data_IF_531761876469
#
_entry.id   IF_531761876469
#
_cell.length_a   1.000
_cell.length_b   1.000
_cell.length_c   1.000
_cell.angle_alpha   90.00
_cell.angle_beta   90.00
_cell.angle_gamma   90.00
#
_symmetry.space_group_name_H-M   'P 1'
#
loop_
_entity.id
_entity.type
_entity.pdbx_description
1 polymer ?
#
# COMPACT_ATOMS: atom_id res chain seq x y z
N UNK A 1 -28.25 -57.62 -12.84
CA UNK A 1 -28.25 -56.45 -12.36
C UNK A 1 -26.46 -55.73 -12.54
N UNK A 2 -26.15 -55.29 -13.47
CA UNK A 2 -24.52 -54.57 -13.71
C UNK A 2 -24.72 -53.73 -12.98
N UNK A 3 -23.17 -52.74 -12.48
CA UNK A 3 -23.43 -51.99 -12.08
C UNK A 3 -22.39 -50.92 -13.32
N UNK A 4 -23.32 -49.86 -13.73
CA UNK A 4 -22.80 -49.10 -14.69
C UNK A 4 -21.73 -47.87 -13.96
N UNK A 5 -20.32 -48.23 -13.57
CA UNK A 5 -19.72 -47.72 -13.37
C UNK A 5 -19.49 -46.14 -13.94
N UNK A 6 -19.42 -45.33 -13.77
CA UNK A 6 -19.77 -43.86 -14.80
C UNK A 6 -18.15 -43.45 -14.54
N UNK A 7 -17.79 -43.45 -15.90
CA UNK A 7 -16.60 -42.37 -16.42
C UNK A 7 -16.55 -40.48 -16.09
N UNK A 8 -16.12 -40.51 -15.41
CA UNK A 8 -15.98 -38.86 -15.31
C UNK A 8 -14.87 -38.58 -16.10
N UNK A 9 -14.70 -37.61 -17.03
CA UNK A 9 -13.47 -37.23 -17.50
C UNK A 9 -13.16 -35.96 -17.42
N UNK A 10 -11.47 -36.95 -16.98
CA UNK A 10 -10.73 -36.31 -16.43
C UNK A 10 -9.71 -35.35 -17.80
N UNK A 11 -10.74 -34.22 -18.16
CA UNK A 11 -9.90 -33.19 -18.87
C UNK A 11 -10.04 -31.48 -18.86
N UNK A 12 -9.83 -31.42 -17.20
CA UNK A 12 -9.43 -29.63 -16.82
C UNK A 12 -8.49 -29.53 -16.28
N UNK A 13 -6.79 -29.87 -16.04
CA UNK A 13 -5.46 -29.69 -15.58
C UNK A 13 -4.64 -28.59 -16.39
N UNK A 14 -5.14 -28.61 -17.96
CA UNK A 14 -3.82 -28.07 -18.88
C UNK A 14 -4.40 -26.32 -18.96
N UNK A 15 -5.74 -26.14 -18.75
CA UNK A 15 -5.98 -24.70 -18.97
C UNK A 15 -5.35 -23.67 -17.71
N UNK A 16 -5.52 -24.34 -16.07
CA UNK A 16 -5.13 -23.81 -15.15
C UNK A 16 -3.68 -22.85 -14.98
N UNK A 17 -2.82 -23.25 -15.68
CA UNK A 17 -1.17 -23.01 -15.47
C UNK A 17 -0.84 -21.47 -16.13
N UNK A 18 -1.44 -21.55 -17.44
CA UNK A 18 -1.93 -20.12 -18.64
C UNK A 18 -2.42 -18.55 -17.24
N UNK A 19 -3.36 -19.41 -16.95
CA UNK A 19 -4.26 -18.60 -16.32
C UNK A 19 -3.89 -17.74 -14.78
N UNK A 20 -2.63 -17.99 -14.01
CA UNK A 20 -2.25 -18.03 -13.08
C UNK A 20 -0.82 -16.97 -13.46
N UNK A 21 -0.18 -16.62 -14.67
CA UNK A 21 0.74 -16.17 -14.83
C UNK A 21 0.61 -14.81 -15.34
N UNK A 22 -0.57 -14.49 -15.86
CA UNK A 22 -0.66 -12.64 -16.57
C UNK A 22 -0.58 -11.76 -15.84
N UNK A 23 -0.95 -12.63 -14.27
CA UNK A 23 -1.11 -11.09 -13.17
C UNK A 23 0.42 -11.11 -13.07
N UNK A 24 1.34 -11.42 -13.11
CA UNK A 24 2.38 -11.57 -12.86
C UNK A 24 3.18 -10.78 -13.65
N UNK A 25 2.80 -10.98 -15.09
CA UNK A 25 3.32 -10.61 -16.44
C UNK A 25 2.98 -8.95 -16.59
N UNK A 26 1.89 -8.78 -16.57
CA UNK A 26 1.22 -7.19 -16.06
C UNK A 26 2.11 -6.68 -15.19
N UNK A 27 2.26 -7.11 -13.93
CA UNK A 27 2.96 -6.43 -13.22
C UNK A 27 4.23 -6.06 -13.35
N UNK A 28 4.62 -7.06 -13.76
CA UNK A 28 6.05 -6.67 -13.88
C UNK A 28 6.08 -5.93 -14.94
N UNK A 29 5.37 -5.65 -16.07
CA UNK A 29 5.50 -4.87 -17.62
C UNK A 29 5.10 -3.66 -16.68
N UNK A 30 4.10 -3.30 -15.91
CA UNK A 30 3.77 -2.11 -15.26
C UNK A 30 4.91 -1.83 -13.87
N UNK A 31 5.77 -2.31 -13.32
CA UNK A 31 6.72 -2.31 -12.48
C UNK A 31 7.66 -1.38 -13.35
N UNK A 32 8.46 -2.39 -14.38
CA UNK A 32 9.16 -1.97 -15.89
C UNK A 32 8.47 -0.43 -16.37
N UNK A 33 7.33 -0.37 -16.49
CA UNK A 33 6.79 0.86 -17.57
C UNK A 33 6.98 2.34 -16.11
N UNK A 34 6.64 1.82 -14.79
CA UNK A 34 6.25 3.08 -13.99
C UNK A 34 7.83 3.34 -13.94
N UNK A 35 8.93 2.36 -13.61
CA UNK A 35 10.53 3.01 -13.42
C UNK A 35 11.37 3.36 -14.94
N UNK A 36 10.58 3.23 -15.75
CA UNK A 36 11.13 3.69 -17.15
C UNK A 36 12.29 4.04 -17.23
N UNK A 37 12.68 5.44 -17.04
CA UNK A 37 14.31 5.74 -17.41
C UNK A 37 15.16 5.74 -16.77
N UNK A 38 14.40 5.37 -15.03
CA UNK A 38 15.20 5.07 -13.94
C UNK A 38 16.25 3.75 -13.99
N UNK A 39 15.57 2.81 -15.01
CA UNK A 39 16.41 1.27 -15.00
C UNK A 39 17.06 1.57 -15.83
N UNK A 40 17.85 2.47 -16.70
CA UNK A 40 19.20 3.10 -16.93
C UNK A 40 20.11 2.83 -16.09
N UNK A 41 21.51 2.37 -16.41
CA UNK A 41 22.75 2.42 -16.13
C UNK A 41 22.91 3.23 -15.09
N UNK A 42 23.24 3.02 -13.90
CA UNK A 42 23.49 3.86 -12.50
C UNK A 42 23.17 4.46 -11.56
N UNK A 43 23.52 4.92 -10.60
CA UNK A 43 22.96 5.29 -9.46
C UNK A 43 21.46 6.25 -9.26
N UNK A 44 20.83 5.91 -8.61
CA UNK A 44 19.05 6.38 -8.13
C UNK A 44 19.44 7.62 -6.84
N UNK A 45 19.51 9.15 -7.76
CA UNK A 45 18.89 9.81 -6.47
C UNK A 45 18.03 10.90 -6.45
N UNK A 46 17.48 10.81 -5.43
CA UNK A 46 15.96 11.28 -5.07
C UNK A 46 15.88 11.94 -4.00
N UNK A 47 14.84 12.73 -3.88
CA UNK A 47 14.70 13.55 -2.22
C UNK A 47 14.91 12.39 -1.11
N UNK A 48 14.73 10.80 -1.05
CA UNK A 48 15.07 10.16 0.28
C UNK A 48 15.90 8.68 -0.62
N UNK A 49 15.55 8.73 -1.93
CA UNK A 49 16.54 7.72 -2.70
C UNK A 49 17.89 7.90 -2.56
N UNK A 50 18.49 7.48 -2.37
CA UNK A 50 19.56 7.52 -2.66
C UNK A 50 20.68 5.60 -2.87
N UNK A 51 20.67 5.33 -4.13
CA UNK A 51 21.65 3.78 -3.99
C UNK A 51 22.06 4.04 -4.97
N UNK A 52 23.26 3.97 -4.67
CA UNK A 52 24.81 3.67 -4.82
C UNK A 52 25.06 2.68 -5.17
N UNK A 53 26.11 1.97 -5.68
CA UNK A 53 27.08 0.45 -6.48
C UNK A 53 26.78 0.08 -5.22
N UNK A 54 27.80 0.70 -3.93
CA UNK A 54 27.56 -0.19 -2.35
C UNK A 54 26.86 0.87 -1.67
N UNK A 55 25.66 0.05 -1.15
CA UNK A 55 25.07 0.20 -0.03
C UNK A 55 25.64 -0.13 1.52
N UNK A 56 26.43 0.94 1.97
CA UNK A 56 26.79 0.46 3.65
C UNK A 56 26.50 0.06 4.37
N UNK A 57 25.84 -0.44 5.60
CA UNK A 57 25.40 -1.03 6.10
C UNK A 57 25.19 0.13 7.49
N UNK A 58 23.65 0.22 8.07
CA UNK A 58 23.74 1.41 8.78
C UNK A 58 24.55 1.27 9.96
N UNK A 59 25.43 2.41 10.63
CA UNK A 59 25.86 2.35 11.68
C UNK A 59 24.72 1.65 12.87
N UNK A 60 24.02 2.42 13.06
CA UNK A 60 22.84 1.89 13.64
C UNK A 60 22.40 0.20 13.94
N UNK A 61 22.41 -0.38 13.31
CA UNK A 61 22.46 -1.69 13.14
C UNK A 61 23.28 -2.58 14.16
N UNK A 62 24.26 -2.10 14.34
CA UNK A 62 25.36 -2.10 15.16
C UNK A 62 25.37 -1.81 16.72
N UNK A 63 24.02 -0.86 16.99
CA UNK A 63 23.74 0.25 18.20
C UNK A 63 25.04 0.94 18.16
N UNK A 64 25.48 1.17 16.79
CA UNK A 64 26.79 2.64 16.78
C UNK A 64 26.25 3.89 16.44
N UNK A 65 26.02 4.81 16.63
CA UNK A 65 25.22 6.18 16.35
C UNK A 65 23.98 6.05 16.39
N UNK A 66 23.35 7.34 16.13
CA UNK A 66 22.29 8.39 16.10
C UNK A 66 21.43 7.76 14.87
N UNK A 67 22.15 6.86 14.19
CA UNK A 67 21.03 6.69 13.05
C UNK A 67 19.57 6.06 12.87
N UNK A 68 18.95 6.68 12.49
CA UNK A 68 17.13 6.86 13.06
C UNK A 68 17.01 5.64 12.02
N UNK A 69 16.59 4.44 12.88
CA UNK A 69 15.48 3.59 12.19
C UNK A 69 14.58 3.31 10.96
N UNK A 70 14.48 4.73 10.51
CA UNK A 70 13.42 5.01 8.89
C UNK A 70 13.84 3.68 7.66
N UNK A 71 15.61 3.35 8.04
CA UNK A 71 15.60 2.57 6.74
C UNK A 71 15.90 1.00 7.30
N UNK A 72 15.57 0.91 8.65
CA UNK A 72 15.85 -0.24 9.35
C UNK A 72 13.94 -1.41 9.22
N UNK A 73 14.17 -2.68 9.15
CA UNK A 73 14.87 -3.83 8.71
C UNK A 73 15.61 -3.89 7.26
N UNK A 74 14.19 -2.95 6.15
CA UNK A 74 14.69 -3.72 4.92
C UNK A 74 16.03 -3.35 4.36
N UNK A 75 16.97 -2.32 4.52
CA UNK A 75 17.76 -2.31 3.95
C UNK A 75 18.76 -2.91 4.32
N UNK A 76 18.92 -3.48 5.73
CA UNK A 76 19.98 -4.28 6.19
C UNK A 76 20.59 -5.57 5.24
N UNK A 77 19.39 -6.58 4.22
CA UNK A 77 19.45 -7.20 3.28
C UNK A 77 20.24 -6.83 1.53
N UNK A 78 19.05 -5.27 1.75
CA UNK A 78 20.00 -4.91 0.55
C UNK A 78 21.50 -4.26 0.68
N UNK A 79 21.83 -3.78 1.79
CA UNK A 79 23.17 -3.36 2.37
C UNK A 79 24.49 -4.66 1.94
N UNK A 80 23.59 -5.90 2.35
CA UNK A 80 24.33 -7.18 2.37
C UNK A 80 24.58 -7.75 1.03
N UNK A 81 23.64 -7.80 0.28
CA UNK A 81 23.28 -7.79 -1.12
C UNK A 81 24.38 -6.94 -2.26
N UNK A 82 24.69 -5.64 -1.74
CA UNK A 82 25.26 -4.87 -2.48
C UNK A 82 26.86 -5.45 -2.74
N UNK A 83 27.06 -5.87 -1.84
CA UNK A 83 28.69 -6.54 -1.60
C UNK A 83 28.34 -7.29 -3.18
N UNK A 84 27.67 -8.27 -3.18
CA UNK A 84 27.36 -9.14 -4.94
C UNK A 84 26.93 -8.41 -5.73
N UNK A 85 25.84 -7.51 -5.95
CA UNK A 85 25.39 -6.87 -6.96
C UNK A 85 25.47 -5.51 -6.64
N UNK A 86 25.61 -4.71 -7.78
CA UNK A 86 25.23 -3.00 -8.03
C UNK A 86 23.80 -2.80 -6.96
N UNK A 87 24.37 -2.24 -5.97
CA UNK A 87 23.13 -1.56 -4.95
C UNK A 87 22.13 -0.57 -5.58
N UNK A 88 22.64 -0.18 -6.80
CA UNK A 88 21.25 0.72 -7.20
C UNK A 88 20.51 -0.24 -8.36
N UNK A 89 20.84 -1.56 -8.42
CA UNK A 89 20.32 -2.73 -9.39
C UNK A 89 19.58 -3.53 -8.41
N UNK A 90 20.05 -3.72 -7.24
CA UNK A 90 18.80 -4.06 -6.24
C UNK A 90 18.07 -3.50 -5.56
N UNK A 91 17.99 -2.17 -5.79
CA UNK A 91 16.92 -1.28 -5.25
C UNK A 91 15.72 -1.12 -6.25
N UNK A 92 16.26 -0.61 -8.31
CA UNK A 92 15.32 -1.29 -8.96
C UNK A 92 14.75 -1.97 -8.86
N UNK A 93 15.79 -3.28 -8.90
CA UNK A 93 14.64 -4.86 -8.81
C UNK A 93 13.68 -4.80 -7.23
N UNK A 94 13.90 -4.24 -5.92
CA UNK A 94 12.74 -4.58 -5.58
C UNK A 94 11.67 -3.25 -5.41
N UNK A 95 11.80 -2.70 -6.15
CA UNK A 95 11.07 -1.28 -6.69
C UNK A 95 9.82 -2.56 -7.67
N UNK A 96 10.59 -2.57 -9.05
CA UNK A 96 9.78 -3.35 -9.67
C UNK A 96 9.10 -4.42 -9.05
N UNK A 97 9.37 -5.10 -8.53
CA UNK A 97 9.10 -6.56 -7.51
C UNK A 97 8.11 -5.48 -6.47
N UNK A 98 8.36 -4.62 -5.87
CA UNK A 98 6.89 -4.29 -4.48
C UNK A 98 6.03 -3.53 -5.92
N UNK A 99 6.31 -3.10 -6.80
CA UNK A 99 4.78 -2.98 -7.63
C UNK A 99 4.30 -4.17 -8.32
N UNK A 100 4.49 -5.32 -8.62
CA UNK A 100 4.30 -6.31 -9.43
C UNK A 100 4.11 -7.08 -8.05
N UNK A 101 3.99 -7.18 -6.92
CA UNK A 101 3.36 -7.29 -6.06
C UNK A 101 2.44 -6.93 -5.22
N UNK A 102 1.83 -5.86 -5.27
CA UNK A 102 1.21 -4.94 -4.83
C UNK A 102 0.25 -5.03 -5.97
N UNK A 103 0.23 -4.92 -7.19
CA UNK A 103 -0.88 -5.72 -8.40
C UNK A 103 -1.27 -6.91 -8.47
N UNK A 104 -0.42 -7.76 -8.12
CA UNK A 104 -0.93 -9.15 -8.31
C UNK A 104 -1.69 -8.77 -6.94
N UNK A 105 -1.43 -8.55 -5.31
CA UNK A 105 -1.73 -8.36 -4.76
C UNK A 105 -3.07 -8.01 -4.42
N UNK A 106 -3.75 -6.66 -5.14
CA UNK A 106 -4.61 -6.09 -5.14
C UNK A 106 -5.77 -6.96 -6.08
N UNK A 107 -4.97 -7.75 -7.06
CA UNK A 107 -5.96 -8.71 -7.63
C UNK A 107 -6.50 -9.57 -7.07
N UNK A 108 -5.91 -9.82 -6.26
CA UNK A 108 -5.82 -11.26 -5.08
C UNK A 108 -7.48 -11.21 -4.29
N UNK A 109 -7.84 -9.77 -3.82
CA UNK A 109 -8.82 -9.40 -3.14
C UNK A 109 -10.04 -9.34 -3.97
N UNK A 110 -10.26 -9.11 -5.14
CA UNK A 110 -11.26 -9.29 -6.44
C UNK A 110 -11.22 -10.95 -7.06
N UNK A 111 -10.21 -11.65 -6.40
CA UNK A 111 -10.40 -12.93 -7.55
C UNK A 111 -11.33 -13.53 -7.99
N UNK A 112 -12.54 -13.59 -7.54
CA UNK A 112 -13.78 -14.06 -7.67
C UNK A 112 -14.45 -13.19 -9.17
N UNK A 113 -13.76 -11.92 -9.86
CA UNK A 113 -14.08 -11.28 -11.09
C UNK A 113 -13.67 -11.42 -12.06
N UNK A 114 -13.82 -10.89 -12.93
CA UNK A 114 -13.67 -11.29 -14.68
C UNK A 114 -12.66 -10.05 -14.58
N UNK A 115 -11.39 -10.74 -15.41
CA UNK A 115 -10.14 -10.02 -15.95
C UNK A 115 -10.17 -8.70 -15.97
N UNK A 116 -11.11 -7.91 -16.16
CA UNK A 116 -11.06 -6.68 -16.43
C UNK A 116 -11.12 -5.52 -15.13
N UNK A 117 -12.05 -6.15 -14.10
CA UNK A 117 -12.24 -5.96 -12.77
C UNK A 117 -10.97 -5.93 -11.80
N UNK A 118 -10.40 -7.45 -12.17
CA UNK A 118 -9.11 -7.61 -11.51
C UNK A 118 -8.13 -7.00 -11.81
N UNK A 119 -7.49 -6.34 -13.32
CA UNK A 119 -6.72 -5.41 -14.15
C UNK A 119 -6.99 -4.16 -13.31
N UNK A 120 -8.50 -3.63 -13.54
CA UNK A 120 -8.43 -2.43 -12.93
C UNK A 120 -8.38 -2.41 -11.10
N UNK A 121 -8.50 -3.32 -10.76
CA UNK A 121 -8.33 -3.14 -8.79
C UNK A 121 -6.86 -3.27 -9.04
N UNK A 122 -6.22 -3.80 -9.63
CA UNK A 122 -4.57 -3.81 -9.47
C UNK A 122 -3.88 -2.40 -10.23
N UNK A 123 -4.21 -1.71 -11.00
CA UNK A 123 -3.95 -0.45 -11.46
C UNK A 123 -3.97 0.83 -10.99
N UNK A 124 -5.10 0.47 -10.19
CA UNK A 124 -5.78 1.85 -9.45
C UNK A 124 -4.62 1.49 -8.07
N UNK A 125 -4.58 0.31 -7.91
CA UNK A 125 -3.82 0.31 -6.41
C UNK A 125 -2.18 0.64 -6.75
N UNK A 126 -1.48 -0.29 -7.67
CA UNK A 126 0.06 -0.24 -7.79
C UNK A 126 0.63 0.98 -9.03
N UNK A 127 -0.43 1.38 -9.88
CA UNK A 127 0.10 2.37 -10.55
C UNK A 127 -0.34 3.82 -10.44
N UNK A 128 -1.36 4.12 -9.43
CA UNK A 128 -1.27 5.16 -8.63
C UNK A 128 -0.58 5.82 -8.48
N UNK A 129 -0.87 7.73 -8.73
CA UNK A 129 0.04 9.12 -8.41
C UNK A 129 1.08 8.50 -6.91
N UNK A 130 0.00 8.15 -5.87
CA UNK A 130 0.72 7.46 -5.02
C UNK A 130 1.92 6.55 -4.64
N UNK A 131 2.06 5.50 -5.23
CA UNK A 131 3.11 4.43 -5.58
C UNK A 131 4.03 5.43 -6.08
N UNK A 132 3.68 5.71 -7.44
CA UNK A 132 4.92 6.45 -8.53
C UNK A 132 6.15 7.25 -7.36
N UNK A 133 5.04 8.54 -7.18
CA UNK A 133 5.39 9.30 -5.85
C UNK A 133 6.47 8.80 -5.16
N UNK A 134 6.25 7.91 -3.70
CA UNK A 134 7.10 7.06 -3.17
C UNK A 134 7.73 6.52 -3.54
N UNK A 135 7.74 5.35 -5.00
CA UNK A 135 8.76 5.05 -5.27
C UNK A 135 10.34 5.80 -5.87
N UNK A 136 9.21 7.19 -6.70
CA UNK A 136 10.31 8.19 -6.84
C UNK A 136 11.02 8.80 -5.82
N UNK A 137 10.65 8.96 -4.55
CA UNK A 137 11.08 10.22 -3.81
C UNK A 137 11.61 9.19 -2.83
N UNK A 138 11.75 7.87 -2.93
CA UNK A 138 12.98 6.82 -2.06
C UNK A 138 11.83 6.53 -0.64
N UNK A 139 10.93 6.55 -0.76
CA UNK A 139 9.93 6.40 0.61
C UNK A 139 9.71 4.86 0.59
N UNK A 140 10.58 4.01 0.54
CA UNK A 140 10.80 2.86 0.14
C UNK A 140 9.80 2.10 0.95
N UNK A 141 10.23 2.10 2.43
CA UNK A 141 9.20 1.18 3.43
C UNK A 141 7.54 1.43 3.17
N UNK A 142 7.09 2.86 2.87
CA UNK A 142 5.65 2.74 2.21
C UNK A 142 5.65 1.73 0.98
N UNK A 143 6.44 1.79 0.23
CA UNK A 143 6.21 1.03 -0.94
C UNK A 143 6.05 -0.20 -0.67
N UNK A 144 7.07 -1.05 0.17
CA UNK A 144 7.24 -2.20 0.31
C UNK A 144 5.48 -2.58 1.26
N UNK A 145 4.98 -1.86 2.32
CA UNK A 145 3.89 -1.67 2.52
C UNK A 145 3.10 -1.65 1.51
N UNK A 146 2.87 -0.67 0.56
CA UNK A 146 1.84 -1.27 -0.29
C UNK A 146 1.81 -2.58 -1.24
N UNK A 147 3.19 -2.88 -1.04
CA UNK A 147 3.48 -4.35 -1.57
C UNK A 147 2.79 -5.41 -0.79
N UNK A 148 2.97 -5.34 0.63
CA UNK A 148 2.91 -6.64 1.43
C UNK A 148 1.20 -6.59 1.55
N UNK A 149 0.31 -5.49 2.17
CA UNK A 149 -0.83 -5.06 2.60
C UNK A 149 -2.16 -5.84 1.95
N UNK A 150 -1.85 -5.81 0.82
CA UNK A 150 -3.35 -6.54 0.43
C UNK A 150 -2.81 -8.12 -0.17
N UNK A 151 -2.04 -8.54 0.97
CA UNK A 151 -1.24 -10.18 0.83
C UNK A 151 -1.62 -10.77 2.25
N UNK A 152 -1.57 -9.35 3.61
CA UNK A 152 -1.72 -9.61 4.67
C UNK A 152 -3.72 -9.39 4.89
N UNK A 153 -3.68 -8.56 4.78
CA UNK A 153 -4.94 -7.94 4.92
C UNK A 153 -6.33 -8.63 5.41
N UNK A 154 -6.62 -9.60 4.85
CA UNK A 154 -7.37 -10.46 5.48
C UNK A 154 -7.25 -11.36 6.33
N UNK A 155 -5.52 -11.75 6.86
CA UNK A 155 -5.58 -12.31 8.06
C UNK A 155 -5.47 -11.37 9.03
N UNK A 156 -4.85 -10.14 8.73
CA UNK A 156 -5.08 -8.87 10.07
C UNK A 156 -6.69 -8.68 10.41
N UNK A 157 -7.35 -9.14 9.05
CA UNK A 157 -8.84 -8.65 9.61
C UNK A 157 -9.68 -9.64 10.54
N UNK A 158 -9.08 -11.10 10.72
CA UNK A 158 -9.58 -12.26 11.65
C UNK A 158 -8.34 -12.54 12.39
N UNK A 159 -8.05 -11.77 12.84
CA UNK A 159 -6.20 -12.04 13.45
C UNK A 159 -6.38 -13.48 15.08
N UNK A 160 -7.38 -13.28 15.29
CA UNK A 160 -7.58 -14.67 16.30
C UNK A 160 -8.07 -15.56 15.72
N UNK A 161 -7.86 -15.71 14.22
CA UNK A 161 -8.32 -16.81 14.17
C UNK A 161 -7.18 -18.05 13.80
N UNK A 162 -6.12 -17.65 13.80
CA UNK A 162 -4.72 -18.32 13.46
C UNK A 162 -3.82 -17.51 13.91
N UNK A 163 -3.09 -17.15 15.23
CA UNK A 163 -2.14 -16.42 15.52
C UNK A 163 -0.93 -16.68 15.38
N UNK A 164 -0.25 -17.55 14.36
CA UNK A 164 0.95 -17.99 13.92
C UNK A 164 0.79 -17.18 12.72
N UNK A 165 0.01 -17.17 11.85
CA UNK A 165 -0.49 -16.18 10.42
C UNK A 165 -0.52 -14.67 10.93
N UNK A 166 -1.41 -14.26 11.99
CA UNK A 166 -1.14 -13.18 12.80
C UNK A 166 0.19 -12.75 13.03
N UNK A 167 0.46 -13.46 13.38
CA UNK A 167 2.15 -13.41 14.24
C UNK A 167 3.28 -13.25 12.55
N UNK A 168 2.76 -13.73 11.38
CA UNK A 168 3.51 -13.68 10.26
C UNK A 168 3.55 -12.53 9.53
N UNK A 169 2.09 -12.16 9.20
CA UNK A 169 0.97 -11.38 8.92
C UNK A 169 1.64 -9.25 9.40
N UNK A 170 2.24 -9.72 10.63
CA UNK A 170 2.12 -8.48 11.45
C UNK A 170 4.49 -8.75 11.05
N UNK A 171 4.83 -9.87 11.31
CA UNK A 171 6.10 -9.83 11.16
C UNK A 171 6.42 -8.82 9.61
N UNK A 172 5.75 -9.52 8.73
CA UNK A 172 6.12 -8.73 7.58
C UNK A 172 5.78 -7.26 6.91
N UNK A 173 4.56 -7.14 7.90
CA UNK A 173 4.52 -5.33 7.81
C UNK A 173 5.71 -4.62 8.65
N UNK A 174 6.28 -5.18 9.62
CA UNK A 174 7.43 -4.88 10.77
C UNK A 174 8.82 -4.84 9.72
N UNK A 175 9.05 -5.92 8.77
CA UNK A 175 10.05 -5.70 8.28
C UNK A 175 9.82 -4.31 6.69
N UNK A 176 8.64 -3.83 6.97
CA UNK A 176 8.51 -2.34 6.10
C UNK A 176 9.71 -1.53 7.00
N UNK A 177 9.29 -1.51 8.52
CA UNK A 177 9.86 -0.17 9.07
C UNK A 177 8.78 0.06 9.86
N UNK A 178 9.14 1.68 10.52
CA UNK A 178 7.67 1.80 11.67
C UNK A 178 6.63 2.09 10.76
N UNK A 179 6.20 2.68 9.48
CA UNK A 179 5.43 2.70 8.61
C UNK A 179 4.40 1.59 8.33
N UNK A 180 5.43 -0.04 8.44
CA UNK A 180 4.61 -0.95 8.67
C UNK A 180 4.25 -1.40 9.68
N UNK A 181 4.92 -1.04 11.12
CA UNK A 181 4.75 -1.63 12.07
C UNK A 181 2.80 -0.62 12.99
N UNK A 182 3.20 0.80 12.21
CA UNK A 182 1.81 1.44 12.38
C UNK A 182 0.51 0.99 11.85
N UNK A 183 0.64 0.30 10.49
CA UNK A 183 -0.31 -0.03 9.41
C UNK A 183 -0.40 -1.23 10.23
N UNK A 184 0.78 -2.34 10.50
CA UNK A 184 0.38 -3.99 11.15
C UNK A 184 -0.99 -3.72 12.52
N UNK A 185 -0.74 -2.55 13.19
CA UNK A 185 -1.53 -2.23 14.92
C UNK A 185 -2.67 -1.38 14.37
N UNK A 186 -2.84 -1.06 13.11
CA UNK A 186 -4.20 -0.23 12.98
C UNK A 186 -4.95 -1.13 12.38
N UNK A 187 -4.53 -2.27 11.33
CA UNK A 187 -5.35 -3.21 10.39
C UNK A 187 -5.26 -4.45 11.91
N UNK A 188 -5.04 -4.73 12.44
CA UNK A 188 -5.03 -5.89 13.33
C UNK A 188 -6.05 -5.31 14.80
N UNK A 189 -5.94 -4.02 14.96
CA UNK A 189 -6.76 -3.48 16.00
C UNK A 189 -8.02 -3.28 15.37
N UNK A 190 -8.22 -3.01 14.11
CA UNK A 190 -9.61 -3.01 13.73
C UNK A 190 -10.37 -4.43 12.93
N UNK A 191 -9.81 -4.95 12.60
CA UNK A 191 -9.77 -6.56 12.55
C UNK A 191 -10.46 -7.03 14.23
N UNK A 192 -9.68 -6.61 15.15
CA UNK A 192 -9.82 -7.47 16.44
C UNK A 192 -11.44 -6.73 17.32
N UNK A 193 -11.24 -5.08 16.89
CA UNK A 193 -12.60 -4.48 16.88
C UNK A 193 -13.80 -5.14 16.26
N UNK A 194 -13.23 -5.44 15.03
CA UNK A 194 -14.98 -6.19 14.07
C UNK A 194 -15.22 -7.68 14.80
N UNK A 195 -13.96 -8.43 15.19
CA UNK A 195 -14.33 -9.90 16.16
C UNK A 195 -15.29 -9.29 17.32
N UNK A 196 -16.32 -10.29 16.96
CA UNK A 196 -16.97 -10.92 18.17
C UNK A 196 -16.67 -11.56 19.45
N UNK A 197 -17.64 -12.18 19.21
CA UNK A 197 -17.55 -12.90 20.91
C UNK A 197 -15.91 -13.82 21.04
N UNK A 198 -15.41 -13.96 19.91
CA UNK A 198 -14.44 -15.35 19.70
C UNK A 198 -12.60 -14.72 19.83
N UNK A 199 -13.27 -13.12 20.12
CA UNK A 199 -11.64 -12.36 19.57
C UNK A 199 -10.61 -13.16 21.00
N UNK A 200 -9.21 -12.73 20.59
CA UNK A 200 -8.45 -13.25 21.30
C UNK A 200 -7.45 -12.18 21.59
N UNK A 201 -7.52 -10.76 22.39
CA UNK A 201 -7.13 -9.56 22.09
C UNK A 201 -5.34 -9.49 22.77
N UNK A 202 -5.27 -10.55 24.10
CA UNK A 202 -4.16 -9.94 24.62
C UNK A 202 -3.03 -10.95 23.52
N UNK A 203 -3.49 -12.41 23.26
CA UNK A 203 -2.63 -13.46 22.16
C UNK A 203 -2.16 -12.57 20.53
N UNK A 204 -3.48 -11.47 20.22
CA UNK A 204 -3.19 -10.88 19.08
C UNK A 204 -2.28 -9.81 19.46
N UNK A 205 -2.44 -9.24 20.36
CA UNK A 205 -1.79 -7.74 20.93
C UNK A 205 -0.47 -8.25 21.01
N UNK A 206 0.00 -9.72 21.97
CA UNK A 206 1.13 -10.49 22.38
C UNK A 206 2.08 -11.15 20.79
N UNK A 207 0.67 -11.21 19.73
CA UNK A 207 1.15 -11.87 18.30
C UNK A 207 2.11 -10.63 17.03
N UNK A 208 1.17 -9.56 17.22
CA UNK A 208 1.88 -8.36 16.66
C UNK A 208 2.97 -7.34 17.41
N UNK A 209 3.07 -7.64 18.72
CA UNK A 209 4.01 -6.89 19.05
C UNK A 209 5.01 -7.65 18.73
N UNK A 210 5.56 -8.84 19.13
CA UNK A 210 6.49 -9.88 18.86
C UNK A 210 6.88 -9.82 17.30
N UNK A 211 5.57 -10.01 16.18
CA UNK A 211 5.91 -9.44 15.00
C UNK A 211 6.95 -8.40 14.55
N UNK A 212 6.66 -7.08 15.53
CA UNK A 212 7.20 -5.54 15.46
C UNK A 212 8.58 -5.53 16.23
N UNK A 213 9.12 -6.64 16.80
CA UNK A 213 10.38 -6.56 16.91
C UNK A 213 11.75 -6.05 16.31
N UNK A 214 11.37 -7.04 15.07
CA UNK A 214 12.71 -6.39 14.11
C UNK A 214 12.80 -5.01 14.18
N UNK A 215 12.11 -3.95 14.24
CA UNK A 215 12.05 -2.75 13.68
C UNK A 215 12.39 -2.05 14.96
N UNK A 216 11.05 -2.28 16.25
CA UNK A 216 10.63 -1.59 17.03
C UNK A 216 12.15 -1.44 18.33
N UNK A 217 12.59 -2.67 18.47
CA UNK A 217 13.75 -2.68 18.83
C UNK A 217 14.75 -2.02 19.00
N UNK A 218 15.53 -1.90 17.81
CA UNK A 218 16.73 -0.93 16.94
C UNK A 218 15.76 0.83 17.20
N UNK A 219 14.67 0.87 17.39
CA UNK A 219 13.91 2.12 17.28
C UNK A 219 13.71 2.50 18.90
N UNK A 220 13.15 1.58 20.12
CA UNK A 220 13.87 1.95 20.97
C UNK A 220 15.26 2.61 21.37
N UNK A 221 16.16 1.69 20.93
CA UNK A 221 17.79 1.71 21.40
C UNK A 221 17.94 3.28 20.83
N UNK A 222 18.08 3.72 19.47
CA UNK A 222 18.11 5.00 18.75
C UNK A 222 17.14 6.23 19.81
N UNK A 223 16.12 5.69 20.27
CA UNK A 223 15.25 7.05 20.35
C UNK A 223 15.90 7.33 22.02
N UNK A 224 16.04 6.33 22.78
CA UNK A 224 17.22 6.56 24.14
C UNK A 224 18.57 7.39 23.97
N UNK A 225 18.80 6.94 23.06
CA UNK A 225 20.24 7.84 22.45
C UNK A 225 19.54 10.07 22.55
N UNK A 226 18.71 10.49 22.38
CA UNK A 226 18.06 11.46 22.40
C UNK A 226 18.02 12.20 21.52
N UNK A 227 17.65 10.97 20.16
CA UNK A 227 17.77 11.57 18.95
C UNK A 227 16.31 12.45 18.42
N UNK A 228 16.80 14.01 18.81
CA UNK A 228 14.97 14.59 18.38
C UNK A 228 14.91 14.81 16.72
N UNK A 229 13.16 14.50 16.70
CA UNK A 229 13.02 14.41 15.51
C UNK A 229 12.45 15.45 14.94
N UNK A 230 12.25 16.40 13.55
CA UNK A 230 12.04 17.08 13.10
C UNK A 230 10.31 17.05 13.06
N UNK A 231 9.95 18.60 12.81
CA UNK A 231 8.36 19.06 13.39
C UNK A 231 7.37 18.32 12.36
N UNK A 232 6.35 18.47 12.73
CA UNK A 232 5.03 17.60 12.33
C UNK A 232 4.81 18.55 11.16
N UNK A 233 4.66 20.27 11.23
CA UNK A 233 4.18 21.01 10.50
C UNK A 233 4.99 20.78 8.73
N UNK A 234 5.85 20.17 8.65
CA UNK A 234 6.92 20.24 7.31
C UNK A 234 6.37 19.05 6.83
N UNK A 235 5.71 18.11 7.17
CA UNK A 235 5.27 17.15 7.02
C UNK A 235 3.84 16.91 6.20
N UNK A 236 3.03 17.84 6.05
CA UNK A 236 1.43 18.26 6.16
C UNK A 236 1.17 17.85 4.86
N UNK A 237 -0.21 16.96 4.44
CA UNK A 237 -0.24 16.39 3.05
C UNK A 237 -0.91 17.86 2.26
N UNK A 238 -0.03 17.88 0.99
CA UNK A 238 -0.32 19.34 0.32
C UNK A 238 -1.62 19.11 -0.66
N UNK A 239 -2.70 19.77 -0.18
CA UNK A 239 -4.60 19.68 -0.73
C UNK A 239 -4.52 21.39 -1.19
N UNK A 240 -4.17 21.66 -2.13
CA UNK A 240 -4.42 23.05 -2.49
C UNK A 240 -5.60 22.93 -3.18
N UNK A 241 -6.38 24.02 -2.41
CA UNK A 241 -7.94 25.02 -3.28
C UNK A 241 -8.89 23.73 -2.48
N UNK A 242 -10.40 24.30 -3.31
CA UNK A 242 -11.69 23.53 -2.76
C UNK A 242 -11.62 21.81 -3.33
N UNK A 243 -10.95 21.82 -4.18
CA UNK A 243 -10.39 20.76 -4.99
C UNK A 243 -9.61 19.46 -4.19
N UNK A 244 -8.69 20.19 -2.99
CA UNK A 244 -7.92 19.09 -2.19
C UNK A 244 -7.45 18.36 -1.81
N UNK A 245 -9.19 17.75 -1.38
CA UNK A 245 -9.56 16.60 -0.73
C UNK A 245 -9.70 15.76 -1.58
N UNK A 246 -9.83 15.96 -2.63
CA UNK A 246 -10.37 15.29 -3.55
C UNK A 246 -9.67 14.72 -4.50
N UNK A 247 -8.34 16.02 -4.54
CA UNK A 247 -6.96 15.34 -5.08
C UNK A 247 -6.43 13.97 -4.40
N UNK A 248 -6.33 14.38 -2.92
CA UNK A 248 -5.78 12.89 -2.23
C UNK A 248 -6.51 11.64 -2.56
N UNK A 249 -7.67 11.76 -2.59
CA UNK A 249 -8.25 10.90 -3.13
C UNK A 249 -7.72 9.92 -4.23
N UNK A 250 -7.53 10.19 -5.14
CA UNK A 250 -6.42 10.04 -6.89
C UNK A 250 -5.48 9.75 -6.13
N UNK A 251 -4.74 10.14 -5.05
CA UNK A 251 -3.64 9.19 -4.63
C UNK A 251 -2.71 10.90 -4.73
N UNK A 252 -3.05 11.68 -4.60
CA UNK A 252 -2.01 13.18 -4.49
C UNK A 252 -1.84 13.42 -3.44
N UNK A 253 -1.25 14.60 -2.60
CA UNK A 253 -0.94 15.41 -1.00
C UNK A 253 0.38 14.86 -1.17
N UNK A 254 1.58 14.61 -1.81
CA UNK A 254 3.20 14.69 -1.60
C UNK A 254 2.92 16.47 -1.00
N UNK A 255 3.70 16.15 0.42
CA UNK A 255 4.12 17.06 1.25
C UNK A 255 5.00 18.83 0.34
N UNK A 256 5.53 18.04 -0.75
CA UNK A 256 6.64 18.66 -1.51
C UNK A 256 5.56 17.91 -2.63
N UNK A 257 5.00 18.83 -3.39
CA UNK A 257 4.17 19.21 -4.11
C UNK A 257 4.97 19.12 -5.82
N UNK A 258 6.73 19.68 -5.75
CA UNK A 258 7.65 19.17 -6.22
C UNK A 258 8.30 17.82 -7.36
N UNK A 259 7.88 17.28 -6.18
CA UNK A 259 8.07 15.58 -6.48
C UNK A 259 7.15 14.74 -6.45
N UNK A 260 5.87 15.53 -6.66
CA UNK A 260 4.43 14.38 -7.03
C UNK A 260 4.21 14.28 -8.38
N UNK A 261 4.12 13.28 -8.55
CA UNK A 261 3.77 12.52 -9.68
C UNK A 261 2.28 12.95 -10.10
N UNK A 262 2.10 13.57 -11.55
CA UNK A 262 1.34 14.42 -12.10
C UNK A 262 0.95 15.75 -11.81
N UNK A 263 2.33 16.05 -11.30
CA UNK A 263 1.70 18.24 -10.40
C UNK A 263 1.68 18.36 -12.02
N UNK A 264 0.70 19.46 -11.45
CA UNK A 264 -0.10 20.21 -12.53
C UNK A 264 -1.05 19.57 -13.13
N UNK A 265 -1.40 18.33 -13.30
CA UNK A 265 -2.23 17.30 -13.84
C UNK A 265 -3.68 18.18 -13.62
N UNK A 266 -4.81 18.43 -14.71
CA UNK A 266 -6.26 18.61 -15.08
C UNK A 266 -6.93 17.30 -14.42
N UNK A 267 -7.83 17.88 -13.87
CA UNK A 267 -9.05 16.66 -13.68
C UNK A 267 -8.61 15.45 -12.57
N UNK A 268 -7.78 15.71 -11.78
CA UNK A 268 -7.17 14.93 -10.72
C UNK A 268 -8.37 14.19 -9.40
N UNK A 269 -8.93 16.28 -9.17
CA UNK A 269 -10.30 16.12 -7.83
C UNK A 269 -10.87 15.34 -8.56
N UNK A 270 -11.61 15.72 -10.22
CA UNK A 270 -13.01 14.92 -10.76
C UNK A 270 -12.51 13.49 -10.65
N UNK A 271 -10.92 12.91 -11.13
CA UNK A 271 -10.93 11.52 -10.67
C UNK A 271 -10.81 10.61 -9.34
N UNK A 272 -10.58 11.73 -8.35
CA UNK A 272 -10.87 11.30 -6.66
C UNK A 272 -12.29 11.29 -6.77
N UNK A 273 -13.11 12.20 -7.20
CA UNK A 273 -14.28 12.25 -6.60
C UNK A 273 -14.93 10.62 -7.46
N UNK A 274 -15.18 10.67 -8.49
CA UNK A 274 -15.34 9.40 -9.44
C UNK A 274 -15.50 7.92 -9.11
N UNK A 275 -13.68 7.92 -8.11
CA UNK A 275 -13.41 6.85 -7.61
C UNK A 275 -13.89 6.84 -6.26
N UNK A 276 -13.92 7.48 -5.57
CA UNK A 276 -14.93 7.57 -4.28
C UNK A 276 -16.40 7.24 -4.70
N UNK A 277 -17.22 7.72 -5.44
CA UNK A 277 -18.54 7.29 -5.93
C UNK A 277 -18.44 5.59 -5.90
N UNK A 278 -17.59 5.18 -6.97
CA UNK A 278 -17.35 3.84 -7.56
C UNK A 278 -17.02 2.65 -6.15
N UNK A 279 -16.43 3.41 -5.59
CA UNK A 279 -15.46 2.53 -4.01
C UNK A 279 -17.28 2.69 -3.38
N UNK A 280 -17.68 3.42 -3.02
CA UNK A 280 -18.78 3.72 -2.15
C UNK A 280 -20.28 2.32 -3.11
N UNK A 281 -20.47 2.64 -4.42
CA UNK A 281 -21.37 1.68 -4.78
C UNK A 281 -20.80 0.07 -4.81
N UNK A 282 -19.48 0.08 -5.34
CA UNK A 282 -18.86 -1.27 -4.90
C UNK A 282 -18.88 -2.02 -3.55
N UNK A 283 -18.79 -1.12 -2.44
CA UNK A 283 -18.13 -0.92 -1.28
C UNK A 283 -19.11 -2.48 -0.58
N UNK A 284 -20.37 -2.47 -0.89
CA UNK A 284 -21.30 -3.61 -0.94
C UNK A 284 -21.01 -5.46 -1.02
N UNK A 285 -20.20 -5.23 -2.17
CA UNK A 285 -19.76 -6.25 -2.87
C UNK A 285 -18.48 -6.69 -2.19
N UNK A 286 -17.78 -5.95 -1.55
CA UNK A 286 -16.79 -6.56 -0.85
C UNK A 286 -17.01 -7.58 0.12
N UNK A 287 -16.38 -8.72 0.08
CA UNK A 287 -16.43 -9.57 1.24
C UNK A 287 -16.89 -9.51 2.64
N UNK A 288 -18.11 -9.93 3.45
CA UNK A 288 -18.62 -9.54 4.64
C UNK A 288 -17.18 -8.89 5.81
N UNK A 289 -16.35 -10.05 5.80
CA UNK A 289 -15.43 -10.04 6.71
C UNK A 289 -14.34 -9.41 6.90
N UNK A 290 -14.27 -8.14 5.69
CA UNK A 290 -13.57 -7.17 5.49
C UNK A 290 -13.93 -5.62 5.38
N UNK A 291 -14.91 -5.95 4.70
CA UNK A 291 -16.17 -4.72 4.15
C UNK A 291 -16.14 -3.82 4.87
N UNK A 292 -16.41 -3.96 6.71
CA UNK A 292 -16.19 -2.69 7.47
C UNK A 292 -15.25 -2.01 7.88
N UNK A 293 -14.54 -3.36 8.76
CA UNK A 293 -12.89 -2.54 9.32
C UNK A 293 -12.06 -1.83 8.26
N UNK A 294 -12.30 -2.61 6.91
CA UNK A 294 -11.21 -1.97 6.32
C UNK A 294 -12.22 0.05 5.39
N UNK A 295 -13.42 -0.29 5.69
CA UNK A 295 -14.16 0.85 5.45
C UNK A 295 -13.53 2.57 6.34
N UNK A 296 -13.79 1.39 7.79
CA UNK A 296 -12.68 2.91 8.79
C UNK A 296 -11.57 3.02 8.91
N UNK A 297 -10.68 1.94 8.36
CA UNK A 297 -9.35 2.45 7.73
C UNK A 297 -9.04 3.10 6.90
N UNK A 298 -10.00 3.26 5.73
CA UNK A 298 -10.39 4.05 4.66
C UNK A 298 -10.31 5.57 5.03
N UNK A 299 -11.57 5.62 6.17
CA UNK A 299 -11.69 6.68 6.67
C UNK A 299 -11.10 7.61 7.77
N UNK A 300 -10.30 6.88 8.46
CA UNK A 300 -9.49 7.25 9.39
C UNK A 300 -7.80 7.50 8.84
N UNK A 301 -7.29 6.82 7.67
CA UNK A 301 -6.56 7.15 7.05
C UNK A 301 -6.36 8.50 5.99
N UNK A 302 -7.45 8.91 5.57
CA UNK A 302 -8.14 10.11 4.64
C UNK A 302 -8.10 11.34 5.84
N UNK A 303 -8.49 11.18 6.97
CA UNK A 303 -9.06 12.16 7.99
C UNK A 303 -7.40 12.54 8.90
N UNK A 304 -6.76 11.53 9.03
CA UNK A 304 -5.05 11.46 9.47
C UNK A 304 -4.53 12.19 8.09
N UNK A 305 -4.51 12.03 7.16
CA UNK A 305 -3.84 12.68 5.81
C UNK A 305 -4.28 14.16 6.09
N UNK A 306 -6.01 14.40 5.87
CA UNK A 306 -5.98 15.95 6.32
C UNK A 306 -6.00 16.23 7.18
N UNK A 307 -5.66 15.88 7.99
CA UNK A 307 -5.80 16.34 9.85
C UNK A 307 -4.29 17.76 9.67
N UNK A 308 -3.43 17.11 9.17
CA UNK A 308 -2.28 17.83 9.03
C UNK A 308 -2.07 19.25 8.12
N UNK A 309 -3.68 19.61 7.45
CA UNK A 309 -3.30 20.07 6.06
C UNK A 309 -4.97 21.26 6.05
N UNK A 310 -5.84 20.68 6.86
CA UNK A 310 -6.91 21.80 7.10
C UNK A 310 -6.71 22.44 8.11
N UNK A 311 -7.75 23.70 7.54
CA UNK A 311 -7.52 24.96 8.44
C UNK A 311 -7.76 24.57 9.98
N UNK A 312 -7.59 24.86 11.04
CA UNK A 312 -7.95 24.82 12.47
C UNK A 312 -8.07 23.21 12.76
N UNK A 313 -7.69 21.96 12.11
CA UNK A 313 -7.24 20.88 13.03
C UNK A 313 -5.63 20.88 13.11
N UNK A 314 -4.89 21.87 12.20
CA UNK A 314 -3.19 21.98 12.40
C UNK A 314 -2.45 21.94 13.58
N UNK A 315 -3.30 22.62 14.26
CA UNK A 315 -2.55 23.10 15.73
C UNK A 315 -3.00 21.93 16.80
N UNK A 316 -3.81 20.60 16.37
CA UNK A 316 -4.32 19.94 17.83
C UNK A 316 -3.06 18.57 16.42
N UNK A 317 -2.89 18.71 15.58
CA UNK A 317 -2.51 17.87 14.62
C UNK A 317 -0.98 17.73 15.18
N UNK A 318 -0.11 19.12 15.09
CA UNK A 318 0.86 19.54 15.90
C UNK A 318 1.19 18.92 17.13
N UNK A 319 0.00 19.30 17.47
CA UNK A 319 0.45 19.20 19.27
C UNK A 319 0.44 17.58 19.32
N UNK A 320 0.05 16.74 18.86
CA UNK A 320 0.02 15.49 18.79
C UNK A 320 0.83 14.92 18.40
N UNK A 321 1.29 15.39 17.20
CA UNK A 321 2.46 14.71 16.33
C UNK A 321 4.09 14.89 16.73
N UNK A 322 3.97 16.04 17.81
CA UNK A 322 5.66 16.49 17.92
C UNK A 322 5.73 15.99 19.60
N UNK A 323 4.99 14.75 19.64
CA UNK A 323 5.00 13.91 20.95
C UNK A 323 5.80 12.52 20.08
N UNK A 324 6.98 11.93 21.24
CA UNK A 324 7.53 10.94 20.49
C UNK A 324 6.57 9.68 20.38
N UNK A 325 5.42 9.71 20.64
CA UNK A 325 4.46 8.71 20.19
C UNK A 325 3.63 9.12 18.83
N UNK A 326 3.57 10.15 19.19
CA UNK A 326 2.66 10.81 18.09
C UNK A 326 3.48 11.17 16.61
N UNK A 327 4.86 10.94 16.60
CA UNK A 327 5.93 11.51 15.44
C UNK A 327 5.77 10.25 14.77
N UNK A 328 5.81 9.12 14.88
CA UNK A 328 5.70 8.52 13.55
C UNK A 328 4.70 8.54 12.64
N UNK A 329 3.35 8.79 12.72
CA UNK A 329 2.26 9.67 12.64
C UNK A 329 2.64 10.74 12.04
N UNK A 330 3.30 11.40 12.04
CA UNK A 330 3.34 13.05 11.70
C UNK A 330 2.84 13.08 9.96
N UNK A 331 3.44 12.50 9.54
CA UNK A 331 3.26 12.44 8.26
C UNK A 331 2.09 11.25 7.63
N UNK A 332 0.84 12.23 7.81
CA UNK A 332 -0.51 11.39 8.00
C UNK A 332 -0.47 10.61 6.61
N UNK A 333 -0.24 11.18 5.59
CA UNK A 333 -0.18 10.75 3.90
C UNK A 333 0.55 9.13 4.16
N UNK A 334 1.09 8.91 4.85
CA UNK A 334 2.02 7.28 5.06
C UNK A 334 0.62 6.66 5.29
N UNK A 335 -0.39 7.09 5.56
CA UNK A 335 -1.01 5.69 6.26
C UNK A 335 -2.80 5.84 4.90
N UNK A 336 -2.11 6.68 3.73
CA UNK A 336 -3.11 6.57 2.31
C UNK A 336 -3.05 5.13 1.82
N UNK A 337 -2.16 4.09 2.15
CA UNK A 337 -2.10 2.45 1.65
C UNK A 337 -3.46 2.08 1.99
N UNK A 338 -3.73 2.55 3.03
CA UNK A 338 -5.14 1.75 4.27
C UNK A 338 -6.17 2.32 3.27
N UNK A 339 -6.19 3.39 2.46
CA UNK A 339 -7.32 3.67 1.71
C UNK A 339 -7.37 3.41 0.46
N UNK A 340 -6.33 2.99 -0.40
CA UNK A 340 -5.96 2.75 -1.63
C UNK A 340 -6.47 1.25 -0.93
N UNK A 341 -5.87 0.38 -0.53
CA UNK A 341 -6.21 -1.25 -0.77
C UNK A 341 -7.94 -1.54 -0.47
N UNK A 342 -8.14 -0.65 0.05
CA UNK A 342 -9.97 -0.11 0.06
C UNK A 342 -10.79 0.12 -1.32
N UNK A 343 -10.07 1.31 -1.71
CA UNK A 343 -10.60 2.11 -2.64
C UNK A 343 -10.50 1.68 -4.38
N UNK A 344 -9.10 0.50 -4.59
CA UNK A 344 -9.39 0.34 -5.58
C UNK A 344 -10.10 -1.30 -5.97
N UNK A 345 -9.98 -1.97 -4.96
CA UNK A 345 -10.98 -3.07 -5.96
C UNK A 345 -12.52 -2.58 -5.18
N UNK A 346 -12.93 -1.80 -4.30
CA UNK A 346 -14.44 -1.19 -4.07
C UNK A 346 -14.72 -0.37 -5.52
N UNK A 347 -13.83 0.23 -6.13
CA UNK A 347 -13.74 0.72 -7.24
C UNK A 347 -14.15 -0.15 -8.34
N UNK A 348 -13.35 -1.01 -8.62
CA UNK A 348 -13.40 -1.82 -9.52
C UNK A 348 -14.51 -2.49 -9.80
N UNK A 349 -15.32 -3.06 -8.61
CA UNK A 349 -16.13 -3.65 -8.10
C UNK A 349 -17.53 -2.50 -8.19
N UNK A 350 -17.46 -1.60 -8.25
CA UNK A 350 -18.36 -0.43 -8.00
C UNK A 350 -19.06 0.21 -9.85
N UNK A 351 -17.59 -0.51 -10.46
CA UNK A 351 -17.51 0.01 -11.85
C UNK A 351 -18.66 -1.47 -12.90
N UNK A 352 -18.16 -2.63 -12.44
CA UNK A 352 -18.39 -4.45 -12.44
C UNK A 352 -20.16 -4.24 -12.70
N UNK A 353 -20.46 -3.53 -11.24
CA UNK A 353 -22.04 -3.23 -10.76
C UNK A 353 -22.87 -2.32 -11.69
N UNK A 354 -22.19 -1.20 -11.98
CA UNK A 354 -22.42 -0.44 -13.09
C UNK A 354 -22.90 -0.88 -14.79
N UNK A 355 -22.09 -1.39 -14.82
CA UNK A 355 -21.68 -2.91 -15.91
C UNK A 355 -22.63 -3.94 -16.25
N UNK A 356 -22.92 -4.15 -14.84
CA UNK A 356 -24.01 -5.19 -14.65
C UNK A 356 -25.50 -4.57 -15.46
N UNK A 357 -25.96 -3.54 -15.27
CA UNK A 357 -26.68 -3.05 -15.80
C UNK A 357 -26.98 -2.33 -16.65
N UNK A 358 -26.48 -1.76 -17.83
CA UNK A 358 -25.60 -1.68 -19.40
C UNK A 358 -25.56 -2.71 -20.32
N UNK A 359 -26.00 -2.48 -21.10
CA UNK A 359 -26.00 -3.18 -22.54
C UNK A 359 -24.85 -2.44 -23.63
N UNK A 360 -24.12 -3.12 -24.38
CA UNK A 360 -23.80 -2.86 -25.53
C UNK A 360 -22.17 -2.07 -24.81
N UNK A 361 -22.26 -0.96 -25.65
CA UNK A 361 -20.86 -0.22 -25.40
C UNK A 361 -21.27 1.00 -24.12
N UNK A 362 -22.08 0.51 -23.49
CA UNK A 362 -22.54 0.74 -21.87
C UNK A 362 -21.41 0.68 -20.89
N UNK A 363 -21.64 -1.03 -21.11
CA UNK A 363 -21.09 -1.91 -20.38
C UNK A 363 -19.69 -1.75 -20.51
N UNK A 364 -19.16 -1.47 -21.82
CA UNK A 364 -17.27 -1.77 -21.90
C UNK A 364 -17.03 -0.40 -21.26
N UNK A 365 -17.95 0.94 -21.27
CA UNK A 365 -17.23 2.22 -21.10
C UNK A 365 -17.16 2.06 -19.01
N UNK A 366 -18.40 1.35 -18.79
CA UNK A 366 -18.26 1.11 -17.17
C UNK A 366 -16.69 0.46 -16.83
N UNK A 367 -16.91 -0.52 -17.40
CA UNK A 367 -15.65 -1.42 -16.96
C UNK A 367 -14.58 -0.90 -17.36
N UNK A 368 -14.03 -0.01 -18.57
CA UNK A 368 -13.25 0.56 -18.81
C UNK A 368 -12.57 1.69 -18.25
N UNK A 369 -13.69 2.45 -17.32
CA UNK A 369 -13.88 3.84 -16.60
C UNK A 369 -12.36 3.57 -15.51
N UNK A 370 -12.49 2.76 -14.67
CA UNK A 370 -11.53 2.49 -13.64
C UNK A 370 -9.89 2.06 -13.73
N UNK A 371 -9.99 1.72 -15.43
CA UNK A 371 -8.38 1.23 -15.89
C UNK A 371 -7.98 2.45 -16.84
N UNK A 372 -9.03 3.47 -17.39
CA UNK A 372 -8.78 4.88 -18.23
C UNK A 372 -8.00 5.29 -17.14
N UNK A 373 -8.83 5.54 -15.74
CA UNK A 373 -9.10 6.57 -14.74
C UNK A 373 -6.92 6.61 -14.24
N UNK A 374 -6.92 4.75 -13.80
CA UNK A 374 -5.73 4.37 -13.23
C UNK A 374 -4.89 4.62 -14.56
N UNK A 375 -4.94 4.59 -15.94
CA UNK A 375 -3.62 4.55 -17.52
C UNK A 375 -3.55 6.68 -16.99
N UNK A 376 -4.35 7.97 -16.66
CA UNK A 376 -4.66 8.52 -16.86
C UNK A 376 -3.84 9.22 -15.84
N UNK A 377 -4.25 8.79 -14.34
CA UNK A 377 -3.84 9.42 -13.21
C UNK A 377 -1.74 8.70 -13.25
N UNK A 378 -1.42 7.66 -13.99
CA UNK A 378 -0.63 7.12 -13.64
C UNK A 378 0.84 8.15 -14.57
N UNK A 379 0.31 8.80 -15.88
CA UNK A 379 1.45 9.93 -16.46
C UNK A 379 2.10 11.02 -15.63
N UNK A 380 3.15 10.89 -15.92
CA UNK A 380 4.08 11.89 -15.63
C UNK A 380 3.67 13.40 -15.71
N UNK A 381 3.20 14.18 -15.18
CA UNK A 381 2.96 15.51 -15.26
C UNK A 381 3.92 16.51 -15.46
#
# INVERSE_FOLDING_TARGET
MPSARADAPAHRSRSRSWAAGWPWGVGLALGLALLGPALGPGALFNLDLVATAEIPVPRGVWGLGPELPRRLPFMVPLAWASGLVDGATLVKGLLVASVTVAFVGAQRLVADRGAVTRLAAGLLYAAGPFVATRAATGYLGVVLVVAVLPWVLPRLLAPSADLARTLLAGAALGACGVSGGVVAGLVGGAGLLAEGRRRRPAAVLAALAVGQLVWSVPGVVVFRQGVRLAESGDFAARVPGAGGPLRLLAGHGFWQDAFQTGHGQFGVAAAGAVLLVLAVLGHRDLPDAWRRPASWLAALAVGVALAGALPGLESLWRALTDTPIGAPVREGQRLLPLYLVWMAPAAALGAARLASGARGAGRVAWLGLPVALAAWLAVPG
#
